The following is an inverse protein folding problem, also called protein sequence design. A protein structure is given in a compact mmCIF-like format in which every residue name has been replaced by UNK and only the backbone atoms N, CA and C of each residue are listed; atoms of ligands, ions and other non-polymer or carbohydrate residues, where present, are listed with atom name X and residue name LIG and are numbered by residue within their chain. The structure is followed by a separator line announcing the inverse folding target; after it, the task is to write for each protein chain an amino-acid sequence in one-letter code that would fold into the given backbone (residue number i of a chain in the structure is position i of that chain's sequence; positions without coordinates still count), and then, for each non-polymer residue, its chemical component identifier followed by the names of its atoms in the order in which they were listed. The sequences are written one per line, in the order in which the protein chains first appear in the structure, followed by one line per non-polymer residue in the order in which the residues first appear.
data_IF_181332349423
#
_entry.id   IF_181332349423
#
_cell.length_a   1.000
_cell.length_b   1.000
_cell.length_c   1.000
_cell.angle_alpha   90.00
_cell.angle_beta   90.00
_cell.angle_gamma   90.00
#
_symmetry.space_group_name_H-M   'P 1'
#
loop_
_entity.id
_entity.type
_entity.pdbx_description
1 polymer ?
#
# COMPACT_ATOMS: atom_id res chain seq x y z
N UNK A 1 -5.41 10.21 -8.80
CA UNK A 1 -4.72 8.92 -8.29
C UNK A 1 -3.03 9.03 -7.87
N UNK A 2 -2.63 9.61 -6.91
CA UNK A 2 -1.67 10.01 -6.68
C UNK A 2 -1.46 10.17 -5.29
N UNK A 3 -2.87 10.64 -4.29
CA UNK A 3 -2.74 10.44 -2.89
C UNK A 3 -2.51 9.29 -2.42
N UNK A 4 -3.00 8.32 -2.79
CA UNK A 4 -2.38 6.85 -2.27
C UNK A 4 -1.03 6.32 -2.18
N UNK A 5 -0.20 7.10 -2.77
CA UNK A 5 1.24 6.74 -3.90
C UNK A 5 2.33 7.97 -2.79
N UNK A 6 1.42 9.08 -2.93
CA UNK A 6 2.16 9.98 -2.01
C UNK A 6 1.96 9.61 -0.68
N UNK A 7 1.13 9.16 -0.07
CA UNK A 7 1.15 8.83 1.28
C UNK A 7 1.96 7.68 1.94
N UNK A 8 2.71 7.00 0.32
CA UNK A 8 3.06 5.96 0.77
C UNK A 8 2.23 4.83 1.20
N UNK A 9 1.05 4.63 1.02
CA UNK A 9 0.05 3.60 0.96
C UNK A 9 0.09 2.75 -0.19
N UNK A 10 0.17 2.68 -1.35
CA UNK A 10 0.90 1.96 -2.50
C UNK A 10 2.36 2.16 -2.59
N UNK A 11 2.76 1.34 -2.78
CA UNK A 11 4.19 1.09 -3.22
C UNK A 11 4.13 0.28 -4.41
N UNK A 12 5.00 0.73 -5.60
CA UNK A 12 4.80 -0.15 -7.00
C UNK A 12 5.79 -1.51 -6.95
N UNK A 13 5.90 -2.50 -8.08
CA UNK A 13 6.91 -3.81 -7.58
C UNK A 13 8.15 -3.66 -7.42
N UNK A 14 8.98 -4.62 -7.39
CA UNK A 14 10.42 -4.71 -7.19
C UNK A 14 11.03 -4.00 -8.17
N UNK A 15 10.26 -3.74 -9.48
CA UNK A 15 10.67 -2.98 -10.35
C UNK A 15 10.58 -1.03 -10.78
N UNK A 16 9.73 -0.88 -9.62
CA UNK A 16 9.56 0.34 -10.17
C UNK A 16 7.65 0.48 -10.51
N UNK A 17 7.43 -0.65 -10.88
CA UNK A 17 6.02 -0.42 -11.83
C UNK A 17 4.64 -0.32 -10.84
N UNK A 18 3.73 0.62 -10.87
CA UNK A 18 2.79 0.58 -10.06
C UNK A 18 1.69 -0.48 -11.21
N UNK A 19 0.84 -1.27 -11.07
CA UNK A 19 0.42 -2.10 -11.79
C UNK A 19 -1.26 -2.27 -11.61
N UNK A 20 -2.05 -0.95 -11.65
CA UNK A 20 -3.37 -0.66 -10.63
C UNK A 20 -4.49 -1.75 -11.89
N UNK A 21 -4.26 -2.27 -13.05
CA UNK A 21 -5.35 -3.09 -13.57
C UNK A 21 -4.95 -4.50 -12.86
N UNK A 22 -3.74 -4.96 -12.18
CA UNK A 22 -4.01 -6.69 -11.99
C UNK A 22 -4.41 -6.53 -10.55
N UNK A 23 -4.83 -8.00 -10.71
CA UNK A 23 -5.50 -8.30 -9.73
C UNK A 23 -4.71 -8.24 -8.05
N UNK A 24 -5.01 -8.06 -7.03
CA UNK A 24 -4.02 -7.82 -5.79
C UNK A 24 -4.17 -8.93 -5.01
N UNK A 25 -2.85 -9.79 -4.52
CA UNK A 25 -2.78 -10.60 -3.50
C UNK A 25 -3.36 -10.86 -1.73
N UNK A 26 -3.73 -11.35 -1.52
CA UNK A 26 -4.20 -11.51 0.12
C UNK A 26 -3.16 -10.90 0.67
N UNK A 27 -1.63 -10.99 -0.06
CA UNK A 27 -0.67 -10.83 1.47
C UNK A 27 -0.22 -9.02 1.00
N UNK A 28 -0.66 -8.50 -0.10
CA UNK A 28 -0.39 -7.32 -0.92
C UNK A 28 -1.26 -6.61 -0.16
N UNK A 29 -2.62 -6.64 -0.04
CA UNK A 29 -3.91 -6.71 0.36
C UNK A 29 -3.54 -5.94 2.15
N UNK A 30 -2.89 -6.96 2.64
CA UNK A 30 -3.10 -7.41 4.40
C UNK A 30 -1.58 -6.04 4.49
N UNK A 31 -0.56 -6.43 3.66
CA UNK A 31 0.43 -5.40 4.03
C UNK A 31 0.06 -3.73 3.73
N UNK A 32 -0.55 -3.65 2.75
CA UNK A 32 -1.30 -2.33 2.13
C UNK A 32 -2.05 -2.10 4.12
N UNK A 33 -3.03 -2.72 4.22
CA UNK A 33 -3.87 -2.55 5.39
C UNK A 33 -2.96 -2.13 6.63
N UNK A 34 -1.81 -2.77 6.93
CA UNK A 34 -0.63 -2.46 7.89
C UNK A 34 -0.14 -1.39 7.83
N UNK A 35 -0.07 -0.60 6.55
CA UNK A 35 0.52 0.61 6.27
C UNK A 35 -0.46 1.71 6.25
N UNK A 36 -1.73 1.40 6.41
CA UNK A 36 -2.97 2.19 6.43
C UNK A 36 -3.25 2.46 8.13
N UNK A 37 -3.30 0.91 8.93
CA UNK A 37 -3.43 1.32 10.24
C UNK A 37 -2.00 2.16 11.16
N UNK A 38 -1.16 1.93 10.67
CA UNK A 38 -0.08 2.45 11.43
C UNK A 38 0.24 4.28 11.17
N UNK A 39 -0.02 3.82 10.06
CA UNK A 39 -0.62 5.94 9.52
C UNK A 39 -1.50 6.56 9.80
N UNK A 40 -2.52 6.36 10.44
CA UNK A 40 -4.04 6.75 11.09
C UNK A 40 -3.48 6.38 12.52
N UNK A 41 -2.73 5.96 13.00
CA UNK A 41 -2.26 5.83 14.50
C UNK A 41 -3.03 4.99 14.61
N UNK A 42 -4.06 3.94 14.11
CA UNK A 42 -4.27 2.94 15.12
C UNK A 42 -3.27 1.48 15.68
N UNK A 43 -2.34 1.87 15.34
CA UNK A 43 -1.44 0.50 15.66
C UNK A 43 -0.02 1.69 16.00
N UNK A 44 0.51 1.40 17.37
CA UNK A 44 1.54 1.87 17.70
C UNK A 44 2.60 0.99 17.22
N UNK A 45 4.02 1.38 17.00
CA UNK A 45 5.57 0.46 16.66
C UNK A 45 5.80 -0.95 18.03
#
# INVERSE_FOLDING_TARGET
MTAAVHSGLIQGDPSGRLRPQQQITRAETAAMLLRMLRAVGFLDA
#
